data_IF_021512681476
#
_entry.id   IF_021512681476
#
_cell.length_a   1.000
_cell.length_b   1.000
_cell.length_c   1.000
_cell.angle_alpha   90.00
_cell.angle_beta   90.00
_cell.angle_gamma   90.00
#
_symmetry.space_group_name_H-M   'P 1'
#
loop_
_entity.id
_entity.type
_entity.pdbx_description
1 polymer ?
#
# COMPACT_ATOMS: atom_id res chain seq x y z
N UNK A 1 -21.19 23.47 -15.52
CA UNK A 1 -20.18 23.96 -14.53
C UNK A 1 -19.99 22.47 -13.80
N UNK A 2 -18.77 22.33 -12.60
CA UNK A 2 -18.46 21.35 -11.86
C UNK A 2 -18.47 21.83 -10.74
N UNK A 3 -19.34 20.97 -9.92
CA UNK A 3 -18.85 21.37 -8.46
C UNK A 3 -17.53 20.87 -7.46
N UNK A 4 -17.25 20.88 -7.31
CA UNK A 4 -15.70 20.46 -6.58
C UNK A 4 -16.62 20.19 -5.08
N UNK A 5 -15.73 19.14 -4.67
CA UNK A 5 -15.42 18.27 -3.32
C UNK A 5 -14.15 17.97 -2.61
N UNK A 6 -13.81 18.41 -1.48
CA UNK A 6 -12.55 17.91 -0.83
C UNK A 6 -12.60 16.59 -0.63
N UNK A 7 -11.80 15.64 -0.93
CA UNK A 7 -11.64 14.04 -0.25
C UNK A 7 -11.98 13.95 1.23
N UNK A 8 -11.90 15.06 2.17
CA UNK A 8 -12.39 14.83 3.34
C UNK A 8 -14.15 15.11 3.41
N UNK A 9 -14.79 15.22 2.92
CA UNK A 9 -15.97 16.06 2.77
C UNK A 9 -16.88 14.56 2.27
N UNK A 10 -18.14 14.47 2.96
CA UNK A 10 -19.32 13.53 2.43
C UNK A 10 -19.36 13.76 1.59
N UNK A 11 -19.69 12.88 0.53
CA UNK A 11 -20.00 11.21 0.73
C UNK A 11 -18.61 10.75 0.33
N UNK A 12 -17.67 11.27 -0.26
CA UNK A 12 -16.54 10.83 -0.34
C UNK A 12 -15.50 9.76 0.90
N UNK A 13 -15.16 8.76 1.04
CA UNK A 13 -14.65 8.06 1.86
C UNK A 13 -13.08 7.77 1.56
N UNK A 14 -12.45 7.84 2.65
CA UNK A 14 -11.01 7.98 2.60
C UNK A 14 -10.68 6.45 3.43
N UNK A 15 -10.01 5.34 2.69
CA UNK A 15 -9.54 4.23 3.24
C UNK A 15 -7.66 4.69 3.48
N UNK A 16 -7.42 3.75 4.35
CA UNK A 16 -5.61 3.13 4.18
C UNK A 16 -4.99 3.93 5.39
N UNK A 17 -5.83 5.34 5.35
CA UNK A 17 -4.99 6.48 6.45
C UNK A 17 -5.24 6.25 7.46
N UNK A 18 -4.33 6.47 8.41
CA UNK A 18 -4.36 7.34 9.72
C UNK A 18 -4.79 8.44 10.13
N UNK A 19 -4.19 9.16 9.19
CA UNK A 19 -4.50 10.77 9.22
C UNK A 19 -5.09 11.33 7.74
N UNK A 20 -6.22 12.06 7.42
CA UNK A 20 -6.76 12.70 6.37
C UNK A 20 -6.81 14.08 6.90
N UNK A 21 -6.58 15.16 6.89
CA UNK A 21 -6.85 16.41 7.35
C UNK A 21 -6.40 17.60 6.26
N UNK A 22 -7.55 18.16 5.38
CA UNK A 22 -7.42 18.79 4.51
C UNK A 22 -7.02 19.91 5.05
N UNK A 23 -7.44 20.33 6.32
CA UNK A 23 -7.23 22.03 6.54
C UNK A 23 -5.87 22.00 7.04
N UNK A 24 -5.10 20.90 7.73
CA UNK A 24 -4.17 20.68 8.34
C UNK A 24 -3.01 20.58 7.29
N UNK A 25 -3.51 19.71 5.80
CA UNK A 25 -2.87 19.34 4.33
C UNK A 25 -2.28 17.91 4.85
N UNK A 26 -2.80 17.19 5.70
CA UNK A 26 -2.24 16.20 5.89
C UNK A 26 -2.84 14.78 5.82
N UNK A 27 -2.31 13.98 4.84
CA UNK A 27 -2.67 12.43 4.65
C UNK A 27 -1.15 11.33 5.23
N UNK A 28 -1.44 10.90 5.97
CA UNK A 28 -0.40 10.17 6.84
C UNK A 28 -1.16 8.49 7.00
N UNK A 29 -0.25 8.09 6.79
CA UNK A 29 -0.35 6.37 7.06
C UNK A 29 -0.16 6.17 8.50
N UNK A 30 0.62 6.84 9.21
CA UNK A 30 0.79 7.20 10.39
C UNK A 30 -0.18 8.18 11.20
N UNK A 31 -0.28 7.50 12.44
CA UNK A 31 -1.22 8.76 13.54
C UNK A 31 0.25 9.91 13.95
N UNK A 32 -0.01 10.85 14.33
CA UNK A 32 0.63 12.09 15.06
C UNK A 32 1.85 11.25 16.20
N UNK A 33 0.78 10.57 16.86
CA UNK A 33 1.66 9.93 18.37
C UNK A 33 2.14 8.80 17.77
N UNK A 34 2.29 8.08 16.62
CA UNK A 34 3.27 6.89 16.13
C UNK A 34 4.14 7.73 15.50
N UNK A 35 4.19 8.81 14.63
CA UNK A 35 5.40 9.39 14.57
C UNK A 35 6.36 10.00 15.41
N UNK A 36 5.96 10.44 16.60
CA UNK A 36 6.17 10.47 17.66
C UNK A 36 6.99 9.82 18.11
N UNK A 37 6.36 8.85 18.76
CA UNK A 37 6.92 7.25 19.58
C UNK A 37 7.80 6.29 18.36
N UNK A 38 7.85 6.50 16.72
CA UNK A 38 8.86 6.20 16.13
C UNK A 38 8.99 7.48 15.06
N UNK A 39 10.12 8.18 15.36
CA UNK A 39 10.76 8.63 14.79
C UNK A 39 11.41 8.34 13.48
N UNK A 40 12.04 7.13 13.19
CA UNK A 40 12.41 6.30 12.24
C UNK A 40 11.67 6.05 11.03
N UNK A 41 10.30 6.26 11.03
CA UNK A 41 9.34 6.14 10.30
C UNK A 41 8.77 7.53 9.65
N UNK A 42 9.40 8.26 10.27
CA UNK A 42 8.67 9.99 10.26
C UNK A 42 8.61 10.45 8.77
N UNK A 43 9.49 10.35 8.04
CA UNK A 43 8.90 10.72 6.78
C UNK A 43 8.40 9.80 5.89
N UNK A 44 8.40 7.90 6.09
CA UNK A 44 8.07 7.22 5.59
C UNK A 44 6.10 7.37 6.00
N UNK A 45 5.98 7.41 7.29
CA UNK A 45 4.81 7.48 7.89
C UNK A 45 4.17 8.13 7.48
N UNK A 46 4.31 9.49 7.36
CA UNK A 46 3.53 10.45 6.58
C UNK A 46 3.43 10.71 4.74
N UNK A 47 3.60 9.88 4.11
CA UNK A 47 3.02 8.80 2.83
C UNK A 47 1.70 8.43 2.93
N UNK A 48 1.31 9.07 1.81
CA UNK A 48 -0.11 8.63 1.61
C UNK A 48 -0.48 7.01 1.29
N UNK A 49 0.30 6.29 1.11
CA UNK A 49 1.16 4.77 0.20
C UNK A 49 -0.21 3.95 1.11
N UNK A 50 -0.94 3.19 0.59
CA UNK A 50 -2.12 2.64 0.69
C UNK A 50 -3.49 3.04 0.44
N UNK A 51 -3.29 4.67 0.64
CA UNK A 51 -4.35 5.45 0.69
C UNK A 51 -5.35 5.64 -0.62
N UNK A 52 -6.48 5.86 -0.23
CA UNK A 52 -7.37 5.64 -1.61
C UNK A 52 -9.01 6.34 -1.16
N UNK A 53 -9.03 7.32 -2.12
CA UNK A 53 -10.32 7.66 -2.11
C UNK A 53 -11.89 7.04 -3.12
N UNK A 54 -12.81 6.51 -1.88
CA UNK A 54 -13.88 5.56 -2.62
C UNK A 54 -15.36 6.32 -2.63
N UNK A 55 -15.80 6.66 -3.62
CA UNK A 55 -17.35 7.02 -4.43
C UNK A 55 -17.96 6.45 -4.98
N UNK A 56 -19.58 6.25 -5.26
CA UNK A 56 -20.01 6.44 -6.24
C UNK A 56 -20.58 8.18 -7.36
N UNK A 57 -20.47 7.43 -8.49
CA UNK A 57 -21.26 8.74 -9.25
C UNK A 57 -21.76 8.28 -10.31
N UNK A 58 -22.64 8.85 -11.07
CA UNK A 58 -23.07 8.66 -12.46
C UNK A 58 -22.78 10.02 -13.20
N UNK A 59 -21.22 10.74 -13.02
CA UNK A 59 -20.87 11.61 -13.91
C UNK A 59 -20.39 11.19 -15.46
N UNK A 60 -20.75 12.10 -16.32
CA UNK A 60 -20.17 11.94 -17.61
C UNK A 60 -18.25 12.30 -17.44
N UNK A 61 -18.23 12.96 -16.64
CA UNK A 61 -16.83 13.63 -16.45
C UNK A 61 -16.37 13.50 -15.15
N UNK A 62 -14.85 13.15 -14.89
CA UNK A 62 -14.88 12.97 -13.28
C UNK A 62 -13.40 14.07 -13.45
N UNK A 63 -13.36 15.16 -12.96
CA UNK A 63 -12.06 16.16 -12.84
C UNK A 63 -11.64 15.67 -11.52
N UNK A 64 -10.07 15.81 -11.39
CA UNK A 64 -9.54 15.94 -10.09
C UNK A 64 -8.22 16.56 -10.19
N UNK A 65 -7.97 17.39 -9.15
CA UNK A 65 -6.65 18.30 -8.85
C UNK A 65 -6.14 17.45 -7.44
N UNK A 66 -5.12 17.62 -7.88
CA UNK A 66 -4.10 17.03 -6.50
C UNK A 66 -3.01 18.05 -6.26
N UNK A 67 -2.57 18.52 -5.28
CA UNK A 67 -1.71 19.54 -4.72
C UNK A 67 -0.65 18.84 -3.77
N UNK A 68 0.57 18.62 -3.52
CA UNK A 68 2.02 17.72 -3.21
C UNK A 68 2.68 18.64 -3.11
N UNK A 69 3.63 18.38 -1.48
CA UNK A 69 4.17 19.30 -1.31
C UNK A 69 5.87 20.04 -1.83
N UNK A 70 6.12 19.12 -3.36
CA UNK A 70 7.01 18.96 -4.15
C UNK A 70 7.09 17.33 -4.67
N UNK A 71 8.21 16.91 -5.71
CA UNK A 71 8.30 15.89 -5.82
C UNK A 71 10.22 15.41 -5.73
N UNK A 72 10.33 14.44 -5.65
CA UNK A 72 11.39 13.68 -5.45
C UNK A 72 11.88 13.13 -6.56
N UNK A 73 13.48 13.37 -7.75
CA UNK A 73 13.83 12.31 -8.37
C UNK A 73 14.18 10.78 -7.71
N UNK A 74 13.65 10.31 -8.54
CA UNK A 74 13.89 8.88 -7.84
C UNK A 74 14.04 7.78 -9.70
N UNK A 75 15.87 7.47 -9.88
CA UNK A 75 15.68 7.11 -11.10
C UNK A 75 15.09 5.59 -11.31
N UNK A 76 14.37 4.96 -10.65
CA UNK A 76 13.93 3.29 -10.93
C UNK A 76 12.42 3.94 -10.31
N UNK A 77 11.95 4.68 -10.25
CA UNK A 77 10.49 5.14 -10.08
C UNK A 77 9.75 6.14 -10.63
N UNK A 78 8.74 6.15 -12.21
CA UNK A 78 8.48 6.92 -12.35
C UNK A 78 7.36 7.93 -11.68
N UNK A 79 7.34 9.31 -11.73
CA UNK A 79 6.93 10.34 -11.16
C UNK A 79 5.02 9.85 -11.02
N UNK A 80 4.94 9.10 -11.91
CA UNK A 80 3.37 8.42 -12.39
C UNK A 80 3.51 7.22 -10.97
N UNK A 81 4.19 7.00 -10.71
CA UNK A 81 4.64 5.64 -9.19
C UNK A 81 4.72 6.60 -8.10
N UNK A 82 5.79 7.29 -8.06
CA UNK A 82 6.06 8.34 -6.33
C UNK A 82 5.15 9.53 -6.29
N UNK A 83 4.81 9.75 -7.18
CA UNK A 83 3.69 11.54 -7.21
C UNK A 83 2.72 10.91 -7.57
N UNK A 84 2.45 10.35 -8.62
CA UNK A 84 1.06 10.36 -9.00
C UNK A 84 0.08 9.32 -8.31
N UNK A 85 -1.45 9.84 -8.44
CA UNK A 85 -2.31 9.23 -8.50
C UNK A 85 -3.26 8.09 -9.62
N UNK A 86 -3.97 7.21 -9.21
CA UNK A 86 -4.50 6.50 -10.37
C UNK A 86 -6.04 5.71 -10.14
N UNK A 87 -6.67 5.90 -11.23
CA UNK A 87 -8.35 5.44 -10.82
C UNK A 87 -8.59 4.46 -11.70
N UNK A 88 -9.75 3.37 -10.61
CA UNK A 88 -10.05 2.48 -11.04
C UNK A 88 -11.74 2.74 -11.13
N UNK A 89 -12.45 2.05 -12.19
CA UNK A 89 -14.06 1.68 -11.86
C UNK A 89 -14.34 0.52 -11.97
N UNK A 90 -15.13 0.13 -10.49
CA UNK A 90 -16.00 -1.15 -10.40
C UNK A 90 -14.73 -1.71 -9.26
N UNK A 91 -15.39 -2.62 -9.00
CA UNK A 91 -14.56 -3.68 -8.01
C UNK A 91 -14.18 -5.10 -8.31
N UNK A 92 -13.58 -5.74 -7.72
CA UNK A 92 -12.90 -6.86 -7.29
C UNK A 92 -12.23 -6.92 -8.83
N UNK A 93 -12.21 -8.75 -9.34
CA UNK A 93 -11.27 -8.87 -10.50
C UNK A 93 -12.05 -8.15 -11.85
N UNK A 94 -13.27 -7.53 -11.39
CA UNK A 94 -13.70 -6.78 -12.71
C UNK A 94 -13.14 -5.31 -12.82
N UNK A 95 -12.53 -4.54 -11.95
CA UNK A 95 -12.22 -3.44 -11.74
C UNK A 95 -11.23 -2.96 -12.89
N UNK A 96 -11.69 -2.13 -13.69
CA UNK A 96 -11.05 -1.60 -14.84
C UNK A 96 -10.50 -0.11 -14.55
N UNK A 97 -9.15 -0.29 -15.22
CA UNK A 97 -8.34 1.19 -14.86
C UNK A 97 -8.76 2.15 -15.91
N UNK A 98 -8.97 3.36 -15.27
CA UNK A 98 -9.61 4.25 -16.01
C UNK A 98 -8.18 5.36 -16.53
N UNK A 99 -7.75 5.77 -15.98
CA UNK A 99 -6.01 6.28 -16.01
C UNK A 99 -5.53 7.04 -15.11
N UNK A 100 -4.63 8.19 -15.17
CA UNK A 100 -3.74 8.47 -13.85
C UNK A 100 -3.57 10.10 -13.93
N UNK A 101 -3.31 10.26 -12.53
CA UNK A 101 -3.33 11.88 -12.74
C UNK A 101 -1.54 12.14 -12.06
N UNK A 102 -0.63 12.94 -12.87
CA UNK A 102 1.22 13.29 -12.03
C UNK A 102 1.55 14.37 -12.26
N UNK A 103 2.45 14.90 -11.87
CA UNK A 103 3.71 15.79 -12.47
C UNK A 103 3.92 15.64 -13.59
N UNK A 104 3.99 16.10 -14.50
CA UNK A 104 5.14 15.56 -15.66
C UNK A 104 6.15 16.37 -15.63
N UNK A 105 7.31 16.84 -14.85
CA UNK A 105 8.44 17.09 -14.13
C UNK A 105 8.76 17.21 -12.86
N UNK A 106 9.91 16.56 -12.26
CA UNK A 106 10.20 16.96 -11.01
C UNK A 106 10.17 18.27 -10.21
N UNK A 107 9.50 18.66 -9.15
CA UNK A 107 9.27 20.25 -8.61
C UNK A 107 10.15 20.11 -7.58
N UNK A 108 11.06 21.31 -6.76
CA UNK A 108 11.54 21.61 -5.54
C UNK A 108 10.20 22.51 -5.13
N UNK A 109 9.41 22.22 -3.63
CA UNK A 109 8.19 23.04 -3.59
C UNK A 109 6.95 22.49 -4.32
N UNK A 110 5.97 23.03 -3.44
CA UNK A 110 4.39 22.67 -3.64
C UNK A 110 4.30 22.63 -5.61
N UNK A 111 3.36 21.48 -5.72
CA UNK A 111 2.80 21.64 -6.86
C UNK A 111 1.47 20.81 -7.23
N UNK A 112 0.77 21.83 -8.09
CA UNK A 112 -0.94 21.53 -8.40
C UNK A 112 -0.76 21.10 -9.82
N UNK A 113 -1.39 19.55 -9.92
CA UNK A 113 -1.62 19.17 -11.00
C UNK A 113 -2.96 18.73 -11.17
N UNK A 114 -4.01 18.87 -12.64
CA UNK A 114 -5.46 19.06 -12.70
C UNK A 114 -5.49 17.54 -14.00
N UNK A 115 -6.59 17.20 -13.88
CA UNK A 115 -6.72 16.48 -15.57
C UNK A 115 -8.32 15.68 -15.00
N UNK A 116 -8.98 15.90 -16.00
CA UNK A 116 -10.73 15.34 -16.55
C UNK A 116 -10.14 14.01 -16.96
N UNK A 117 -11.03 13.11 -16.83
CA UNK A 117 -11.48 11.74 -17.06
C UNK A 117 -12.68 11.42 -17.66
N UNK A 118 -12.85 10.74 -18.74
CA UNK A 118 -14.65 10.85 -19.41
C UNK A 118 -15.07 9.33 -18.53
N UNK A 119 -16.39 9.70 -18.31
CA UNK A 119 -17.10 8.29 -17.40
C UNK A 119 -18.22 8.15 -18.51
N UNK A 120 -19.15 7.07 -18.30
CA UNK A 120 -19.93 6.52 -18.96
C UNK A 120 -20.97 7.36 -18.93
N UNK A 121 -21.18 8.05 -17.43
CA UNK A 121 -22.60 8.85 -16.63
C UNK A 121 -23.88 7.78 -16.56
N UNK A 122 -23.01 6.48 -16.11
CA UNK A 122 -24.05 5.22 -15.48
C UNK A 122 -23.17 5.34 -14.42
N UNK A 123 -23.82 4.71 -13.12
CA UNK A 123 -24.14 4.69 -11.71
C UNK A 123 -22.81 4.18 -11.61
N UNK A 124 -21.44 4.34 -11.50
CA UNK A 124 -20.12 3.82 -11.24
C UNK A 124 -20.05 3.62 -9.88
N UNK A 125 -18.94 2.62 -9.03
CA UNK A 125 -17.70 2.82 -8.14
C UNK A 125 -16.49 3.43 -8.91
N UNK A 126 -16.13 4.22 -8.21
CA UNK A 126 -14.72 4.88 -8.39
C UNK A 126 -13.57 4.91 -7.00
N UNK A 127 -12.65 4.47 -7.49
CA UNK A 127 -11.28 4.34 -6.44
C UNK A 127 -10.73 5.16 -6.89
N UNK A 128 -10.05 6.04 -6.46
CA UNK A 128 -8.18 7.11 -6.79
C UNK A 128 -7.47 6.42 -5.84
N UNK A 129 -6.48 5.26 -6.13
CA UNK A 129 -5.18 5.47 -4.84
C UNK A 129 -4.37 6.85 -5.10
N UNK A 130 -3.79 7.13 -3.80
CA UNK A 130 -3.17 8.39 -4.10
C UNK A 130 -1.88 7.81 -3.78
N UNK A 131 -1.01 9.44 -4.24
CA UNK A 131 0.32 9.29 -4.33
C UNK A 131 1.14 8.79 -3.10
N UNK A 132 2.08 7.58 -3.15
CA UNK A 132 2.46 6.61 -2.47
C UNK A 132 4.01 7.38 -1.83
N UNK A 133 5.18 7.93 -2.51
CA UNK A 133 6.43 8.74 -1.96
C UNK A 133 6.06 10.37 -1.77
N UNK A 134 5.63 10.86 -2.69
CA UNK A 134 5.28 12.41 -2.29
C UNK A 134 4.67 12.86 -1.50
N UNK A 135 4.89 13.64 -1.04
CA UNK A 135 3.51 13.96 0.09
C UNK A 135 2.48 14.79 -0.13
N UNK A 136 1.38 14.10 -0.02
CA UNK A 136 0.29 14.98 -0.37
C UNK A 136 -0.27 15.84 0.14
N UNK A 137 -0.61 17.19 0.24
CA UNK A 137 -1.10 17.64 0.64
C UNK A 137 -2.76 18.33 0.77
N UNK A 138 -3.49 17.88 -0.53
CA UNK A 138 -4.73 17.84 -0.72
C UNK A 138 -5.46 17.38 -1.84
N UNK A 139 -6.62 17.17 -2.25
CA UNK A 139 -6.91 16.86 -3.26
C UNK A 139 -8.48 17.08 -3.16
N UNK A 140 -8.99 17.52 -4.66
CA UNK A 140 -10.23 17.62 -4.87
C UNK A 140 -10.57 16.93 -6.11
N UNK A 141 -11.70 16.15 -5.97
CA UNK A 141 -12.74 15.96 -7.31
C UNK A 141 -13.44 16.65 -7.44
N UNK A 142 -14.16 16.40 -8.98
CA UNK A 142 -15.14 17.43 -9.61
C UNK A 142 -15.81 16.58 -10.23
N UNK A 143 -17.48 17.00 -10.34
CA UNK A 143 -18.42 16.25 -11.60
C UNK A 143 -19.26 17.35 -11.71
N UNK A 144 -20.17 16.84 -12.95
CA UNK A 144 -20.71 18.10 -13.20
C UNK A 144 -22.08 18.26 -12.37
N UNK A 145 -22.58 19.23 -11.87
CA UNK A 145 -23.47 19.78 -11.04
C UNK A 145 -25.03 19.27 -10.86
N UNK A 146 -25.43 18.31 -12.46
CA UNK A 146 -26.63 17.79 -12.59
C UNK A 146 -26.22 15.98 -11.67
N UNK A 147 -24.90 15.42 -12.24
CA UNK A 147 -24.31 14.22 -11.83
C UNK A 147 -24.55 14.07 -10.12
N UNK A 148 -24.99 12.93 -9.49
CA UNK A 148 -24.80 12.92 -8.48
C UNK A 148 -23.75 12.03 -7.85
N UNK A 149 -23.64 12.52 -6.35
CA UNK A 149 -22.63 11.16 -6.07
C UNK A 149 -22.85 10.86 -4.42
N UNK A 150 -23.00 9.54 -4.26
CA UNK A 150 -22.62 9.47 -3.34
C UNK A 150 -22.00 8.08 -2.60
N UNK A 151 -22.09 7.83 -1.35
CA UNK A 151 -21.46 6.94 -0.40
C UNK A 151 -20.95 5.84 -0.83
N UNK A 152 -19.48 5.41 -0.94
CA UNK A 152 -19.15 4.06 -1.80
C UNK A 152 -19.39 3.11 -0.81
N UNK A 153 -20.85 1.79 -1.47
CA UNK A 153 -20.44 0.61 -0.83
C UNK A 153 -19.16 0.37 0.21
N UNK A 154 -19.51 -0.59 1.23
CA UNK A 154 -18.26 -1.04 1.79
C UNK A 154 -17.67 -1.91 1.36
N UNK A 155 -16.47 -2.19 2.09
CA UNK A 155 -15.71 -3.45 0.90
C UNK A 155 -16.45 -4.82 1.27
N UNK A 156 -15.97 -5.47 0.48
CA UNK A 156 -16.46 -7.15 0.98
C UNK A 156 -15.69 -7.35 2.09
N UNK A 157 -14.40 -7.27 2.27
CA UNK A 157 -13.74 -7.39 3.51
C UNK A 157 -13.34 -6.27 4.29
N UNK A 158 -14.23 -5.86 5.08
CA UNK A 158 -14.45 -4.90 5.60
C UNK A 158 -13.03 -4.31 6.41
N UNK A 159 -12.73 -5.89 7.78
CA UNK A 159 -11.07 -5.67 8.59
C UNK A 159 -10.67 -5.25 7.45
N UNK A 160 -9.44 -4.55 7.70
CA UNK A 160 -8.65 -4.56 6.80
C UNK A 160 -7.22 -5.49 6.82
N UNK A 161 -6.75 -6.02 5.86
CA UNK A 161 -5.32 -6.80 5.40
C UNK A 161 -4.80 -5.53 6.07
N UNK A 162 -3.87 -5.88 7.46
CA UNK A 162 -2.51 -5.11 7.51
C UNK A 162 -1.31 -5.94 6.81
N UNK A 163 -0.46 -4.94 6.12
CA UNK A 163 0.44 -5.27 5.45
C UNK A 163 1.52 -5.00 6.02
N UNK A 164 2.73 -5.69 7.06
CA UNK A 164 4.04 -4.86 7.43
C UNK A 164 5.00 -5.57 6.62
N UNK A 165 5.86 -4.45 6.04
CA UNK A 165 7.43 -5.04 5.35
C UNK A 165 8.21 -3.96 4.83
N UNK A 166 8.56 -4.13 3.82
CA UNK A 166 10.28 -3.24 3.28
C UNK A 166 9.26 -2.03 1.78
N UNK A 167 10.35 -1.59 1.35
CA UNK A 167 9.95 -0.54 -0.22
C UNK A 167 8.66 -1.75 -0.88
N UNK A 168 8.84 -3.29 -1.38
CA UNK A 168 8.48 -3.62 -1.81
C UNK A 168 6.86 -4.03 -1.66
N UNK A 169 6.75 -3.85 0.43
CA UNK A 169 5.51 -3.78 0.37
C UNK A 169 4.57 -2.32 0.31
N UNK A 170 5.45 -1.19 0.81
CA UNK A 170 5.21 -0.20 0.45
C UNK A 170 4.85 0.62 -0.93
N UNK A 171 4.77 -0.33 -1.92
CA UNK A 171 5.08 -0.65 -3.58
C UNK A 171 6.08 0.14 -4.17
N UNK A 172 7.29 0.07 -3.75
CA UNK A 172 8.92 0.28 -4.56
C UNK A 172 8.53 0.90 -5.88
N UNK A 173 9.08 0.26 -6.80
CA UNK A 173 9.05 0.62 -8.35
C UNK A 173 7.95 0.13 -8.81
N UNK A 174 6.64 0.19 -8.49
CA UNK A 174 5.82 0.33 -9.39
C UNK A 174 5.03 1.45 -9.70
N UNK A 175 4.82 1.74 -11.53
CA UNK A 175 4.54 2.39 -11.74
C UNK A 175 3.69 3.58 -11.73
N UNK A 176 2.38 3.27 -10.71
CA UNK A 176 1.68 3.80 -10.42
C UNK A 176 0.83 2.88 -8.98
N UNK A 177 0.57 3.99 -7.61
CA UNK A 177 0.13 3.20 -7.23
C UNK A 177 -1.05 2.04 -6.59
N UNK A 178 -1.72 2.13 -7.65
CA UNK A 178 -2.70 0.98 -8.16
C UNK A 178 -2.35 -0.45 -8.44
N UNK A 179 -1.10 -0.18 -8.84
CA UNK A 179 0.49 -1.48 -9.65
C UNK A 179 0.97 -2.61 -7.80
N UNK A 180 1.03 -1.59 -7.12
CA UNK A 180 1.78 -2.70 -6.10
C UNK A 180 0.68 -3.61 -5.50
N UNK A 181 1.51 -4.55 -5.28
CA UNK A 181 0.65 -5.71 -4.93
C UNK A 181 -0.55 -5.75 -3.86
N UNK A 182 -0.14 -4.85 -2.83
CA UNK A 182 -1.37 -4.86 -1.59
C UNK A 182 -1.95 -3.95 -2.06
N UNK A 183 -2.33 -3.30 -3.34
CA UNK A 183 -3.19 -2.43 -3.96
C UNK A 183 -4.08 -3.45 -4.63
N UNK A 184 -3.46 -4.21 -5.60
CA UNK A 184 -3.65 -5.52 -6.40
C UNK A 184 -4.77 -6.37 -5.60
N UNK A 185 -3.87 -6.63 -4.93
CA UNK A 185 -4.59 -7.97 -3.69
C UNK A 185 -5.66 -7.48 -3.08
N UNK A 186 -5.74 -6.17 -3.00
CA UNK A 186 -6.65 -5.39 -2.33
C UNK A 186 -8.08 -5.46 -3.24
N UNK A 187 -7.71 -4.79 -4.81
CA UNK A 187 -8.52 -4.94 -5.13
C UNK A 187 -9.62 -5.92 -6.27
N UNK A 188 -8.45 -6.71 -6.01
CA UNK A 188 -9.24 -8.71 -6.56
C UNK A 188 -9.98 -8.80 -5.47
N UNK A 189 -10.02 -8.92 -4.07
CA UNK A 189 -10.31 -9.29 -3.11
C UNK A 189 -11.47 -8.30 -2.63
N UNK A 190 -11.35 -7.22 -3.09
CA UNK A 190 -12.75 -5.80 -2.60
C UNK A 190 -12.20 -6.11 -1.06
N UNK A 191 -11.35 -5.70 -0.87
CA UNK A 191 -10.77 -6.12 0.62
C UNK A 191 -10.08 -4.39 1.30
N UNK A 192 -10.61 -3.99 2.30
CA UNK A 192 -10.04 -2.69 3.21
C UNK A 192 -8.43 -3.22 3.18
N UNK A 193 -7.29 -2.44 3.10
CA UNK A 193 -6.29 -2.56 3.96
C UNK A 193 -5.28 -1.53 4.37
N UNK A 194 -4.47 -1.84 5.14
CA UNK A 194 -3.42 -0.71 5.72
C UNK A 194 -2.05 -0.99 5.12
N UNK A 195 -1.38 -0.37 4.54
CA UNK A 195 0.31 -0.56 4.43
C UNK A 195 1.03 0.30 5.16
N UNK A 196 1.62 -0.90 6.11
CA UNK A 196 2.67 -0.62 6.58
C UNK A 196 4.29 -0.86 5.93
N UNK A 197 4.28 -0.63 4.85
CA UNK A 197 5.83 -0.82 4.31
C UNK A 197 6.55 0.37 4.66
N UNK A 198 7.87 0.10 5.26
CA UNK A 198 8.24 1.31 5.14
C UNK A 198 10.33 1.23 4.61
N UNK A 199 10.39 1.64 3.59
CA UNK A 199 11.20 1.28 2.70
C UNK A 199 12.86 1.60 3.25
N UNK A 200 13.60 0.31 3.41
CA UNK A 200 14.86 0.33 3.80
C UNK A 200 15.01 0.33 5.41
N UNK A 201 13.81 0.54 6.12
CA UNK A 201 13.33 0.94 7.75
C UNK A 201 12.66 -0.13 8.43
N UNK A 202 11.60 -1.11 8.05
CA UNK A 202 11.28 -1.65 8.63
C UNK A 202 12.09 -3.37 9.08
N UNK A 203 12.49 -3.06 10.07
CA UNK A 203 13.23 -4.04 10.51
C UNK A 203 12.69 -5.24 11.63
N UNK A 204 11.50 -5.50 12.46
CA UNK A 204 10.57 -6.42 13.18
C UNK A 204 11.33 -6.01 14.55
N UNK A 205 11.28 -4.16 14.07
CA UNK A 205 11.19 -3.99 16.07
C UNK A 205 9.78 -4.30 16.93
N UNK A 206 10.29 -5.31 17.82
CA UNK A 206 9.44 -5.46 18.68
C UNK A 206 8.25 -4.20 19.49
N UNK A 207 8.68 -3.18 19.65
CA UNK A 207 7.78 -1.95 20.05
C UNK A 207 7.10 -1.60 18.64
N UNK A 208 7.26 -1.14 17.34
CA UNK A 208 6.16 -1.29 16.60
C UNK A 208 5.52 -2.66 16.39
N UNK A 209 6.06 -3.90 16.74
CA UNK A 209 5.03 -5.28 16.73
C UNK A 209 3.69 -4.65 17.54
N UNK A 210 3.84 -4.23 19.12
CA UNK A 210 3.46 -3.70 19.85
C UNK A 210 2.46 -2.82 19.50
N UNK A 211 2.56 -1.67 18.57
CA UNK A 211 2.10 -0.89 18.20
C UNK A 211 0.85 -1.34 17.15
N UNK A 212 1.14 -2.41 16.36
CA UNK A 212 0.48 -2.70 15.26
C UNK A 212 -0.87 -4.03 15.72
N UNK A 213 0.24 -4.62 16.80
CA UNK A 213 -1.18 -5.42 17.93
C UNK A 213 -2.08 -4.44 18.73
N UNK A 214 -2.03 -3.47 18.54
CA UNK A 214 -2.94 -2.39 19.50
C UNK A 214 -3.89 -2.18 18.17
N UNK A 215 -4.06 -2.72 16.97
CA UNK A 215 -4.88 -2.37 16.20
C UNK A 215 -6.78 -3.27 16.01
N UNK A 216 -7.05 -2.37 16.12
CA UNK A 216 -8.79 -3.23 16.97
C UNK A 216 -9.18 -4.10 16.13
N UNK A 217 -9.20 -4.02 14.92
CA UNK A 217 -9.58 -5.14 13.93
C UNK A 217 -8.42 -5.65 12.68
N UNK A 218 -8.33 -6.42 12.08
CA UNK A 218 -7.81 -6.70 11.21
C UNK A 218 -8.33 -8.53 10.45
N UNK A 219 -8.20 -8.34 9.50
CA UNK A 219 -8.92 -9.76 8.60
C UNK A 219 -7.58 -10.86 8.03
N UNK A 220 -6.20 -10.32 8.07
CA UNK A 220 -4.96 -10.92 7.81
C UNK A 220 -3.96 -10.24 8.21
N UNK A 221 -3.02 -10.28 9.12
CA UNK A 221 -1.68 -9.99 8.82
C UNK A 221 -0.52 -10.40 8.18
N UNK A 222 0.13 -9.92 7.27
CA UNK A 222 1.03 -9.87 6.46
C UNK A 222 2.38 -9.38 6.83
N UNK A 223 3.52 -10.62 6.99
CA UNK A 223 4.48 -10.29 7.66
C UNK A 223 5.68 -10.60 6.03
N UNK A 224 5.68 -9.52 5.31
CA UNK A 224 6.98 -9.08 4.39
C UNK A 224 8.11 -8.22 4.36
N UNK A 225 8.93 -8.28 5.77
CA UNK A 225 10.07 -7.62 6.07
C UNK A 225 11.17 -7.93 5.90
N UNK A 226 11.62 -9.57 5.79
CA UNK A 226 12.71 -9.97 5.87
C UNK A 226 13.47 -9.42 4.60
N UNK A 227 13.30 -8.87 3.71
CA UNK A 227 15.01 -7.90 2.75
C UNK A 227 14.79 -6.59 3.47
N UNK A 228 14.52 -5.81 4.53
CA UNK A 228 14.51 -4.83 5.22
C UNK A 228 16.24 -5.19 6.31
N UNK A 229 15.90 -5.96 6.92
CA UNK A 229 16.56 -6.97 8.00
C UNK A 229 17.93 -6.51 7.59
N UNK A 230 18.96 -6.56 8.64
CA UNK A 230 20.29 -5.98 8.12
C UNK A 230 21.15 -7.24 7.72
N UNK A 231 20.64 -7.70 8.34
CA UNK A 231 21.25 -9.58 7.93
C UNK A 231 20.26 -10.79 8.32
N UNK A 232 20.68 -12.21 7.86
CA UNK A 232 19.42 -12.54 8.21
C UNK A 232 19.64 -13.61 9.94
N UNK A 233 21.26 -13.55 10.35
CA UNK A 233 21.25 -13.25 11.77
C UNK A 233 20.17 -12.37 12.51
N UNK A 234 19.96 -10.90 12.13
CA UNK A 234 19.32 -9.94 13.08
C UNK A 234 17.62 -10.65 12.30
N UNK A 235 17.51 -11.47 11.62
CA UNK A 235 16.08 -11.45 11.07
C UNK A 235 15.43 -12.69 11.71
N UNK A 236 16.67 -13.59 12.20
CA UNK A 236 16.33 -14.60 13.01
C UNK A 236 16.55 -14.53 14.49
N UNK A 237 16.46 -13.22 15.01
CA UNK A 237 16.45 -12.70 16.37
C UNK A 237 15.11 -12.12 15.96
N UNK A 238 14.26 -11.57 15.04
CA UNK A 238 13.51 -10.42 15.32
C UNK A 238 12.16 -11.08 14.86
N UNK A 239 12.16 -12.12 13.96
CA UNK A 239 11.04 -12.77 13.19
C UNK A 239 10.29 -13.68 14.05
N UNK A 240 10.32 -13.93 14.65
CA UNK A 240 9.47 -14.77 15.55
C UNK A 240 9.26 -13.75 16.75
N UNK A 241 10.18 -13.23 17.11
CA UNK A 241 9.33 -12.52 18.90
C UNK A 241 8.58 -11.30 18.10
N UNK A 242 8.57 -11.08 16.94
CA UNK A 242 7.36 -9.79 16.27
C UNK A 242 6.22 -10.84 16.11
N UNK A 243 6.35 -11.98 15.47
CA UNK A 243 5.41 -12.77 15.41
C UNK A 243 4.32 -13.24 16.43
N UNK A 244 5.07 -13.09 17.61
CA UNK A 244 4.56 -13.82 18.98
C UNK A 244 3.42 -12.85 19.69
N UNK A 245 4.12 -11.32 19.62
CA UNK A 245 3.67 -10.09 20.07
C UNK A 245 2.51 -9.89 19.03
N UNK A 246 2.15 -9.86 17.64
CA UNK A 246 1.07 -10.21 16.88
C UNK A 246 -0.02 -11.01 17.05
N UNK A 247 0.60 -12.58 17.58
CA UNK A 247 -0.44 -13.58 17.87
C UNK A 247 -0.94 -13.74 19.17
N UNK A 248 -0.60 -13.44 19.93
CA UNK A 248 -0.84 -12.78 21.27
C UNK A 248 -1.97 -12.25 21.17
N UNK A 249 -1.90 -10.94 20.92
CA UNK A 249 -3.01 -9.82 20.93
C UNK A 249 -4.04 -10.25 19.77
N UNK A 250 -4.17 -10.98 18.79
CA UNK A 250 -5.08 -11.14 17.79
C UNK A 250 -4.43 -12.93 17.79
N UNK A 251 -4.89 -13.60 18.57
CA UNK A 251 -5.27 -15.28 18.44
C UNK A 251 -5.93 -15.82 17.77
N UNK A 252 -6.57 -14.83 16.95
CA UNK A 252 -7.44 -15.63 15.64
C UNK A 252 -7.62 -15.27 14.42
N UNK A 253 -6.60 -13.89 14.33
CA UNK A 253 -6.72 -13.22 12.84
C UNK A 253 -5.36 -14.48 11.89
N UNK A 254 -5.52 -14.46 11.04
CA UNK A 254 -4.90 -15.70 9.65
C UNK A 254 -3.65 -14.42 9.87
N UNK A 255 -2.23 -15.42 9.75
CA UNK A 255 -0.95 -14.89 9.96
C UNK A 255 -0.21 -15.20 8.03
N UNK A 256 0.55 -14.51 7.57
CA UNK A 256 0.38 -15.10 5.88
C UNK A 256 2.44 -14.31 6.02
N UNK A 257 3.14 -15.42 6.15
CA UNK A 257 4.30 -14.87 6.10
C UNK A 257 4.86 -15.07 4.72
N UNK A 258 5.57 -14.05 4.44
CA UNK A 258 5.78 -13.74 3.36
C UNK A 258 7.84 -13.58 2.66
N UNK A 259 8.57 -14.24 2.26
CA UNK A 259 9.90 -13.99 1.83
C UNK A 259 10.04 -13.50 0.39
N UNK A 260 10.71 -12.84 0.51
CA UNK A 260 11.60 -12.02 -0.50
C UNK A 260 11.30 -12.28 -1.94
N UNK A 261 11.25 -12.11 -2.66
CA UNK A 261 11.01 -12.77 -4.29
C UNK A 261 12.30 -12.09 -5.26
N UNK A 262 12.82 -11.86 -5.18
CA UNK A 262 14.13 -10.94 -5.76
C UNK A 262 15.36 -11.86 -5.28
N UNK A 263 14.95 -13.29 -4.97
CA UNK A 263 15.97 -14.24 -4.58
C UNK A 263 17.53 -14.56 -5.87
N UNK A 264 17.59 -13.66 -6.72
CA UNK A 264 18.41 -14.25 -8.00
C UNK A 264 19.91 -13.23 -7.85
N UNK A 265 19.77 -12.07 -7.20
CA UNK A 265 20.17 -11.43 -7.14
C UNK A 265 21.53 -11.44 -5.55
N UNK A 266 21.03 -11.46 -4.99
CA UNK A 266 21.44 -12.73 -3.84
C UNK A 266 21.91 -13.58 -2.89
N UNK A 267 21.81 -15.04 -4.02
CA UNK A 267 21.27 -16.20 -3.52
C UNK A 267 21.21 -16.79 -2.16
N UNK A 268 22.61 -16.61 -1.73
CA UNK A 268 22.66 -17.53 -0.84
C UNK A 268 22.23 -16.44 0.47
N UNK A 269 22.17 -15.06 0.39
CA UNK A 269 21.47 -14.26 1.38
C UNK A 269 20.03 -14.57 1.69
N UNK A 270 19.55 -14.82 0.48
CA UNK A 270 18.38 -14.80 0.30
C UNK A 270 17.53 -16.37 1.28
N UNK A 271 18.29 -17.28 0.61
CA UNK A 271 18.05 -18.52 1.36
C UNK A 271 18.18 -18.11 2.78
N UNK A 272 18.79 -17.43 2.90
CA UNK A 272 19.09 -18.12 4.82
C UNK A 272 17.94 -16.94 5.57
N UNK A 273 17.77 -16.23 4.41
CA UNK A 273 16.63 -15.31 5.18
C UNK A 273 15.02 -15.62 4.93
N UNK A 274 14.79 -16.68 4.03
CA UNK A 274 13.79 -17.41 3.72
C UNK A 274 13.70 -18.74 4.02
N UNK A 275 14.98 -19.38 4.94
CA UNK A 275 15.08 -19.98 5.52
C UNK A 275 14.87 -19.63 7.11
N UNK A 276 14.54 -18.48 7.61
CA UNK A 276 14.20 -18.35 8.60
C UNK A 276 12.66 -17.27 8.82
N UNK A 277 12.24 -17.30 7.72
CA UNK A 277 10.82 -16.86 7.78
C UNK A 277 10.19 -18.48 7.83
N UNK A 278 10.88 -19.75 6.99
CA UNK A 278 9.81 -20.95 7.20
C UNK A 278 10.16 -21.76 8.11
N UNK A 279 11.13 -21.08 8.75
CA UNK A 279 11.25 -21.65 10.02
C UNK A 279 10.29 -21.76 11.25
N UNK A 280 9.80 -19.58 11.04
CA UNK A 280 9.05 -19.31 12.32
C UNK A 280 7.57 -19.90 12.12
N UNK A 281 7.18 -20.13 10.81
CA UNK A 281 5.99 -20.49 10.52
C UNK A 281 5.92 -21.91 10.83
N UNK A 282 7.24 -22.89 10.71
CA UNK A 282 6.99 -23.90 10.92
C UNK A 282 7.14 -24.87 12.73
N UNK A 283 7.55 -23.61 13.15
CA UNK A 283 7.36 -23.77 14.66
C UNK A 283 6.22 -23.29 15.29
N UNK A 284 5.66 -22.15 14.59
CA UNK A 284 4.13 -22.01 14.82
C UNK A 284 3.14 -23.35 14.17
N UNK A 285 3.23 -23.75 13.27
CA UNK A 285 2.39 -25.15 12.82
C UNK A 285 3.16 -26.14 13.89
N UNK A 286 4.31 -26.57 14.35
CA UNK A 286 4.48 -27.51 15.64
C UNK A 286 3.68 -27.23 17.03
N UNK A 287 3.45 -26.08 16.97
CA UNK A 287 2.85 -25.34 18.37
C UNK A 287 0.81 -25.40 18.37
N UNK A 288 0.70 -25.89 16.96
CA UNK A 288 -0.99 -26.38 16.72
C UNK A 288 -1.08 -25.39 16.07
N UNK A 289 -0.67 -24.20 15.50
CA UNK A 289 -0.97 -22.78 14.89
C UNK A 289 -1.64 -22.81 13.61
N UNK A 290 -2.89 -23.41 13.72
CA UNK A 290 -3.69 -23.35 12.30
C UNK A 290 -4.02 -22.18 11.33
N UNK A 291 -3.57 -21.08 11.72
CA UNK A 291 -3.52 -20.11 11.25
C UNK A 291 -2.32 -18.98 10.59
N UNK A 292 -1.77 -19.78 10.31
CA UNK A 292 -0.69 -19.32 9.59
C UNK A 292 -0.28 -19.79 7.88
N UNK A 293 0.26 -18.75 7.57
CA UNK A 293 0.55 -19.50 6.01
C UNK A 293 1.92 -19.09 5.94
N UNK A 294 3.00 -19.83 5.00
CA UNK A 294 4.12 -19.63 4.23
C UNK A 294 3.90 -19.27 3.03
N UNK A 295 4.36 -18.20 2.13
CA UNK A 295 3.96 -18.08 0.71
C UNK A 295 5.77 -17.95 0.01
N UNK A 296 6.39 -18.64 -0.63
CA UNK A 296 8.03 -18.73 -0.82
C UNK A 296 8.10 -17.99 -1.67
N UNK A 297 8.82 -16.46 -1.52
CA UNK A 297 8.97 -15.82 -2.77
C UNK A 297 9.85 -15.94 -3.72
N UNK A 298 10.34 -17.00 -3.36
CA UNK A 298 11.51 -17.81 -4.57
C UNK A 298 10.52 -17.93 -5.60
N UNK A 299 9.16 -18.50 -5.63
CA UNK A 299 8.37 -19.24 -6.63
C UNK A 299 7.60 -17.77 -7.32
N UNK A 300 7.31 -16.55 -6.76
CA UNK A 300 6.60 -15.51 -6.74
C UNK A 300 6.54 -15.45 -8.85
N UNK A 301 7.97 -14.98 -8.84
CA UNK A 301 8.58 -14.48 -10.23
C UNK A 301 8.79 -15.82 -11.37
N UNK A 302 7.90 -17.13 -10.98
CA UNK A 302 8.55 -18.40 -11.79
C UNK A 302 9.48 -18.13 -12.94
N UNK A 303 9.47 -19.28 -13.33
CA UNK A 303 10.91 -19.84 -14.24
C UNK A 303 10.75 -18.86 -15.47
N UNK A 304 10.07 -18.61 -16.27
CA UNK A 304 10.37 -17.59 -17.62
C UNK A 304 10.13 -16.38 -17.68
N UNK A 305 10.94 -15.87 -17.67
CA UNK A 305 11.03 -14.13 -18.09
C UNK A 305 11.28 -13.50 -15.90
N UNK A 306 11.68 -14.47 -15.63
CA UNK A 306 11.94 -14.07 -14.22
C UNK A 306 12.64 -12.83 -13.55
N UNK A 307 13.82 -12.56 -14.31
CA UNK A 307 14.79 -11.44 -14.77
C UNK A 307 13.91 -10.19 -15.00
N UNK A 308 13.28 -10.08 -15.50
CA UNK A 308 11.97 -9.07 -16.37
C UNK A 308 11.45 -8.69 -15.24
N UNK A 309 11.19 -9.63 -14.08
CA UNK A 309 10.12 -9.05 -13.11
C UNK A 309 10.79 -7.94 -11.72
N UNK A 310 11.49 -7.26 -12.33
CA UNK A 310 12.59 -6.66 -11.74
C UNK A 310 13.18 -5.00 -12.25
N UNK A 311 13.25 -4.00 -11.19
CA UNK A 311 13.55 -2.37 -12.38
C UNK A 311 14.85 -2.11 -12.15
N UNK A 312 15.79 -3.02 -10.81
CA UNK A 312 16.91 -2.75 -10.27
C UNK A 312 17.49 -3.87 -10.03
N UNK A 313 17.00 -5.32 -9.91
CA UNK A 313 17.79 -6.54 -9.63
C UNK A 313 16.85 -6.61 -8.23
N UNK A 314 15.86 -5.89 -7.76
CA UNK A 314 15.38 -6.10 -6.34
C UNK A 314 13.87 -5.60 -6.29
N UNK A 315 13.97 -4.42 -6.62
CA UNK A 315 12.38 -3.59 -6.67
C UNK A 315 11.22 -4.38 -7.83
N UNK A 316 10.11 -5.21 -7.42
CA UNK A 316 8.88 -5.47 -8.54
C UNK A 316 8.67 -4.19 -9.45
N UNK A 317 8.66 -4.27 -10.92
CA UNK A 317 7.69 -3.77 -11.58
C UNK A 317 6.45 -4.26 -12.08
N UNK A 318 5.58 -3.52 -13.01
CA UNK A 318 4.41 -4.24 -12.87
C UNK A 318 4.20 -5.93 -13.24
N UNK A 319 5.20 -6.20 -13.88
CA UNK A 319 5.05 -7.93 -14.28
C UNK A 319 5.46 -8.31 -12.77
N UNK A 320 6.54 -8.45 -12.05
CA UNK A 320 6.77 -8.55 -10.58
C UNK A 320 5.75 -8.82 -9.81
N UNK A 321 5.07 -7.51 -9.25
CA UNK A 321 3.88 -7.33 -8.74
C UNK A 321 2.83 -7.87 -9.33
N UNK A 322 2.59 -8.32 -10.18
CA UNK A 322 1.26 -9.32 -10.81
C UNK A 322 1.45 -10.62 -10.04
N UNK A 323 2.61 -11.32 -9.99
CA UNK A 323 2.80 -12.27 -10.35
C UNK A 323 3.02 -12.87 -9.08
#
# INVERSE_FOLDING_TARGET
MMKLYDITETPLKIYGLAVADSEKRQFFKLSEEALERFPQYGYLGRRAAGGRVRFQTDAKKLYVKMTLAGTKEDINIPLSGSAGADIYLGKGTEATYLGYIAPKIHTEGEITVEKTFDLTGEEVLVTINLPRNDHLLGMQIGIEERAKLWETPAYTVEKPIVFYGSSITEGGCAPRPGNAYTSIVSRWLDADYRNMGFSGSARGEEDFAEYLAGFPEMSLFVMDYDHNSPSPEHLAETHAPFFEIIRKAHPDVPVLFLSRPDTDAEPEDSIRRRDVVCATYEAAKRRGDEKVWFVDGHELFGKIGRSECTVDGCHPNTLGFLR
#
